data_IF_153402991474
#
_entry.id   IF_153402991474
#
_cell.length_a   1.000
_cell.length_b   1.000
_cell.length_c   1.000
_cell.angle_alpha   90.00
_cell.angle_beta   90.00
_cell.angle_gamma   90.00
#
_symmetry.space_group_name_H-M   'P 1'
#
loop_
_entity.id
_entity.type
_entity.pdbx_description
1 polymer ?
#
# COMPACT_ATOMS: atom_id res chain seq x y z
N UNK A 1 -3.61 102.99 84.57
CA UNK A 1 -4.26 104.34 85.63
C UNK A 1 -4.16 104.11 86.87
N UNK A 2 -2.94 105.10 87.29
CA UNK A 2 -3.48 105.50 88.82
C UNK A 2 -2.14 106.34 89.23
N UNK A 3 -2.39 107.33 89.49
CA UNK A 3 -1.50 108.78 90.05
C UNK A 3 -0.27 108.09 90.73
N UNK A 4 0.64 108.36 90.73
CA UNK A 4 1.44 109.08 91.58
C UNK A 4 1.16 109.87 92.27
N UNK A 5 0.11 110.31 93.25
CA UNK A 5 -0.11 110.93 94.60
C UNK A 5 0.68 112.24 95.00
N UNK A 6 0.80 113.91 95.01
CA UNK A 6 1.36 114.54 95.28
C UNK A 6 1.88 114.20 96.93
N UNK A 7 3.25 113.83 97.10
CA UNK A 7 3.74 114.46 98.32
C UNK A 7 3.73 115.49 98.85
N UNK A 8 2.77 116.12 99.66
CA UNK A 8 2.93 117.68 100.03
C UNK A 8 4.16 117.10 100.99
N UNK A 9 5.10 118.12 100.96
CA UNK A 9 6.11 118.43 101.79
C UNK A 9 5.56 119.19 102.81
N UNK A 10 5.09 118.02 104.08
CA UNK A 10 5.08 118.58 105.19
C UNK A 10 6.26 119.17 106.14
N UNK A 11 6.76 120.07 106.28
CA UNK A 11 7.88 120.77 106.83
C UNK A 11 7.06 120.28 108.30
N UNK A 12 7.91 119.21 108.66
CA UNK A 12 8.22 118.25 109.74
C UNK A 12 9.06 119.08 110.34
N UNK A 13 8.89 120.12 111.18
CA UNK A 13 9.68 120.83 112.49
C UNK A 13 9.81 119.29 113.20
N UNK A 14 11.03 118.97 113.18
CA UNK A 14 11.66 117.97 113.83
C UNK A 14 11.71 117.97 115.16
N UNK A 15 11.08 116.86 116.38
CA UNK A 15 10.88 117.07 117.13
C UNK A 15 12.13 117.34 117.76
N UNK A 16 13.67 117.29 116.88
CA UNK A 16 14.93 117.58 117.63
C UNK A 16 15.40 119.29 117.79
N UNK A 17 14.36 119.28 116.43
CA UNK A 17 14.50 121.40 116.23
C UNK A 17 13.64 121.67 117.66
N UNK A 18 12.71 121.47 118.03
CA UNK A 18 11.66 122.07 119.06
C UNK A 18 12.47 121.46 120.53
N UNK A 19 13.08 120.13 120.47
CA UNK A 19 14.15 119.99 121.93
C UNK A 19 15.55 121.13 122.09
N UNK A 20 16.28 121.06 120.80
CA UNK A 20 17.15 122.12 121.24
C UNK A 20 16.83 123.49 120.84
N UNK A 21 15.45 123.88 120.59
CA UNK A 21 15.23 125.32 121.41
C UNK A 21 14.62 125.77 122.64
N UNK A 22 13.88 124.40 123.01
CA UNK A 22 13.49 124.40 124.06
C UNK A 22 13.92 124.69 125.36
N UNK A 23 14.77 123.49 125.63
CA UNK A 23 15.99 122.89 126.06
C UNK A 23 16.29 124.12 126.77
N UNK A 24 17.55 124.82 125.65
CA UNK A 24 18.33 125.76 126.12
C UNK A 24 17.52 127.42 126.77
N UNK A 25 15.88 127.27 126.56
CA UNK A 25 15.45 128.47 126.98
C UNK A 25 15.02 128.02 128.15
N UNK A 26 14.54 126.83 128.28
CA UNK A 26 14.45 126.15 129.83
C UNK A 26 15.56 126.64 131.08
N UNK A 27 16.52 126.14 130.47
CA UNK A 27 17.57 126.43 131.52
C UNK A 27 17.86 127.71 131.32
N UNK A 28 17.71 128.72 130.42
CA UNK A 28 18.40 130.22 130.56
C UNK A 28 17.31 130.74 131.26
N UNK A 29 15.89 130.53 131.52
CA UNK A 29 14.78 130.69 132.30
C UNK A 29 15.34 130.53 133.92
N UNK A 30 15.92 129.39 134.06
CA UNK A 30 16.46 128.51 135.69
C UNK A 30 17.67 129.52 135.57
N UNK A 31 18.66 129.58 134.76
CA UNK A 31 19.81 130.44 135.06
C UNK A 31 19.43 131.85 135.87
N UNK A 32 18.33 132.35 135.11
CA UNK A 32 17.95 133.89 135.40
C UNK A 32 17.41 134.00 136.77
N UNK A 33 16.18 132.58 136.88
CA UNK A 33 16.19 132.75 138.30
C UNK A 33 16.87 132.78 139.19
N UNK A 34 17.87 131.93 139.21
CA UNK A 34 18.98 131.69 140.05
C UNK A 34 19.86 132.75 140.32
N UNK A 35 19.61 133.78 139.82
CA UNK A 35 20.80 135.38 139.81
C UNK A 35 19.70 136.44 140.44
N UNK A 36 18.37 135.98 140.44
CA UNK A 36 17.29 137.21 141.15
C UNK A 36 16.61 137.23 142.16
N UNK A 37 16.97 135.45 142.70
CA UNK A 37 16.49 134.85 143.78
C UNK A 37 17.55 134.86 145.51
N UNK A 38 17.65 135.33 146.20
CA UNK A 38 18.46 135.22 147.01
C UNK A 38 18.15 133.38 147.67
N UNK A 39 19.35 133.16 147.29
CA UNK A 39 18.76 131.37 147.41
C UNK A 39 20.26 130.88 148.90
N UNK A 40 19.35 130.04 149.50
CA UNK A 40 20.93 129.01 150.76
C UNK A 40 21.18 128.34 149.59
N UNK A 41 22.92 127.88 150.13
CA UNK A 41 23.53 127.00 149.22
C UNK A 41 22.27 125.38 148.81
N UNK A 42 21.52 125.09 149.40
CA UNK A 42 20.96 123.62 149.22
C UNK A 42 19.67 124.22 147.77
N UNK A 43 19.49 125.63 147.47
CA UNK A 43 18.11 126.23 146.57
C UNK A 43 18.95 126.07 145.66
N UNK A 44 20.27 126.77 145.73
CA UNK A 44 21.10 126.58 144.46
C UNK A 44 21.82 125.59 143.81
N UNK A 45 22.00 124.50 144.78
CA UNK A 45 22.35 123.05 143.78
C UNK A 45 21.14 122.71 143.36
N UNK A 46 19.65 122.80 143.70
CA UNK A 46 18.55 122.82 143.09
C UNK A 46 18.35 122.94 141.89
N UNK A 47 18.58 124.23 141.48
CA UNK A 47 18.81 124.86 140.15
C UNK A 47 20.03 124.20 139.22
N UNK A 48 21.31 124.17 139.93
CA UNK A 48 22.07 123.26 139.29
C UNK A 48 21.85 122.11 138.34
N UNK A 49 21.13 121.30 139.63
CA UNK A 49 20.97 120.21 139.29
C UNK A 49 19.52 119.81 138.36
N UNK A 50 18.49 121.36 138.29
CA UNK A 50 17.69 121.15 137.19
C UNK A 50 17.97 121.26 135.78
N UNK A 51 18.89 122.58 135.91
CA UNK A 51 19.71 122.55 134.54
C UNK A 51 20.31 121.04 134.07
N UNK A 52 21.19 120.66 135.06
CA UNK A 52 22.18 119.22 134.55
C UNK A 52 20.68 118.71 133.96
N UNK A 53 19.56 118.05 134.72
CA UNK A 53 18.83 117.16 134.04
C UNK A 53 17.99 117.42 132.87
N UNK A 54 17.43 119.13 132.93
CA UNK A 54 17.49 119.66 131.52
C UNK A 54 18.12 119.14 130.18
N UNK A 55 19.81 119.44 130.17
CA UNK A 55 20.71 118.86 129.39
C UNK A 55 21.02 117.31 129.51
N UNK A 56 20.58 117.20 130.34
CA UNK A 56 20.45 115.55 129.88
C UNK A 56 19.49 115.25 129.37
N UNK A 57 18.35 115.46 129.50
CA UNK A 57 17.05 115.01 129.02
C UNK A 57 17.12 115.38 127.27
N UNK A 58 17.96 116.41 126.98
CA UNK A 58 18.08 116.91 125.70
C UNK A 58 19.48 115.97 124.73
N UNK A 59 19.67 115.73 125.73
CA UNK A 59 20.96 114.74 125.57
C UNK A 59 20.56 113.22 125.15
N UNK A 60 19.52 112.64 125.94
CA UNK A 60 18.54 111.48 125.77
C UNK A 60 18.23 111.47 124.94
N UNK A 61 17.32 112.72 124.01
CA UNK A 61 16.39 112.61 123.44
C UNK A 61 17.33 112.64 122.06
N UNK A 62 18.45 113.36 121.86
CA UNK A 62 19.10 113.43 120.89
C UNK A 62 19.98 111.70 120.76
N UNK A 63 20.14 110.99 121.75
CA UNK A 63 20.33 109.77 121.56
C UNK A 63 19.23 108.90 121.17
N UNK A 64 17.94 108.53 121.67
CA UNK A 64 16.81 107.98 121.14
C UNK A 64 16.49 108.35 119.91
N UNK A 65 17.03 109.31 119.32
CA UNK A 65 16.39 109.80 117.87
C UNK A 65 17.68 109.82 117.08
N UNK A 66 18.82 109.67 117.24
CA UNK A 66 19.55 108.79 116.67
C UNK A 66 19.77 107.27 116.46
N UNK A 67 19.41 106.64 117.65
CA UNK A 67 18.78 105.34 117.62
C UNK A 67 17.63 105.25 116.76
N UNK A 68 16.64 105.46 116.38
CA UNK A 68 15.39 105.44 115.70
C UNK A 68 16.13 106.26 114.04
N UNK A 69 17.10 106.59 114.19
CA UNK A 69 17.70 106.91 112.70
C UNK A 69 18.16 106.01 112.07
N UNK A 70 18.73 105.12 113.01
CA UNK A 70 19.59 104.60 112.43
C UNK A 70 19.16 103.04 112.33
N UNK A 71 18.15 102.26 113.11
CA UNK A 71 17.04 101.70 112.89
C UNK A 71 16.46 101.75 111.70
N UNK A 72 15.84 103.10 111.25
CA UNK A 72 15.32 103.81 110.42
C UNK A 72 16.37 103.05 109.11
N UNK A 73 17.12 103.58 109.17
CA UNK A 73 18.42 103.48 107.88
C UNK A 73 18.69 101.56 108.04
N UNK A 74 18.85 101.16 109.02
CA UNK A 74 18.81 99.71 108.81
C UNK A 74 17.84 98.73 108.05
N UNK A 75 16.53 99.61 108.14
CA UNK A 75 15.86 98.81 108.09
C UNK A 75 15.47 98.96 106.13
N UNK A 76 15.63 100.05 105.84
CA UNK A 76 15.99 100.39 104.20
C UNK A 76 16.68 100.03 103.59
N UNK A 77 17.78 99.37 104.25
CA UNK A 77 18.97 98.60 103.81
C UNK A 77 18.30 97.45 103.62
N UNK A 78 17.72 96.65 104.71
CA UNK A 78 16.79 95.59 104.47
C UNK A 78 15.72 95.54 103.38
N UNK A 79 15.10 96.17 102.89
CA UNK A 79 13.85 96.43 102.21
C UNK A 79 14.45 96.54 100.60
N UNK A 80 16.09 97.38 100.56
CA UNK A 80 16.91 97.21 99.52
C UNK A 80 16.76 95.95 99.02
N UNK A 81 17.84 95.71 99.91
CA UNK A 81 18.53 93.82 99.88
C UNK A 81 17.19 92.75 98.99
N UNK A 82 16.01 92.90 99.66
CA UNK A 82 14.85 92.20 99.58
C UNK A 82 14.35 92.63 98.35
N UNK A 83 14.33 94.04 97.43
CA UNK A 83 14.00 94.08 96.56
C UNK A 83 14.79 93.75 95.46
N UNK A 84 16.53 93.63 95.73
CA UNK A 84 17.29 92.64 95.04
C UNK A 84 17.09 91.45 94.55
N UNK A 85 16.96 90.97 95.72
CA UNK A 85 16.78 89.22 95.91
C UNK A 85 15.56 89.04 95.07
N UNK A 86 14.42 90.21 95.04
CA UNK A 86 13.13 89.25 94.56
C UNK A 86 13.34 89.69 93.18
N UNK A 87 13.71 90.99 92.76
CA UNK A 87 14.70 91.42 91.01
C UNK A 87 15.32 90.26 90.92
N UNK A 88 16.34 89.31 91.58
CA UNK A 88 17.05 88.30 91.01
C UNK A 88 15.79 87.16 90.99
N UNK A 89 15.50 86.56 91.74
CA UNK A 89 14.26 85.49 91.49
C UNK A 89 13.55 85.82 90.71
N UNK A 90 13.36 86.80 90.22
CA UNK A 90 11.80 87.36 89.22
C UNK A 90 12.74 87.13 87.89
N UNK A 91 13.70 87.56 87.55
CA UNK A 91 14.55 86.75 86.74
C UNK A 91 14.89 85.65 86.18
N UNK A 92 15.39 84.89 87.45
CA UNK A 92 15.48 84.06 87.27
C UNK A 92 14.06 82.50 86.36
N UNK A 93 12.96 82.79 87.56
CA UNK A 93 11.47 82.90 87.03
C UNK A 93 11.31 83.01 85.82
N UNK A 94 11.43 83.85 85.06
CA UNK A 94 11.44 84.43 83.30
C UNK A 94 12.25 83.14 82.20
N UNK A 95 13.44 83.34 82.93
CA UNK A 95 14.22 82.22 82.24
C UNK A 95 13.96 80.96 82.55
N UNK A 96 14.05 80.49 83.57
CA UNK A 96 12.87 78.94 83.50
C UNK A 96 11.55 78.98 82.55
N UNK A 97 10.89 79.74 82.46
CA UNK A 97 9.56 80.09 81.92
C UNK A 97 10.23 79.55 80.41
N UNK A 98 11.12 80.60 79.93
CA UNK A 98 11.52 80.31 78.25
C UNK A 98 12.69 78.99 78.18
N UNK A 99 13.12 78.50 79.13
CA UNK A 99 13.86 77.34 79.30
C UNK A 99 12.63 76.11 79.09
N UNK A 100 11.49 76.54 80.18
CA UNK A 100 10.31 74.89 79.62
C UNK A 100 9.39 75.09 78.24
N UNK A 101 9.66 76.25 77.81
CA UNK A 101 8.31 76.71 76.39
C UNK A 101 9.56 75.58 75.50
N UNK A 102 11.08 76.14 75.48
CA UNK A 102 11.85 75.49 74.42
C UNK A 102 12.37 74.10 74.70
N UNK A 103 11.85 73.95 75.80
CA UNK A 103 11.78 71.95 75.99
C UNK A 103 9.94 70.94 75.61
N UNK A 104 9.53 71.87 75.64
CA UNK A 104 8.31 71.67 75.21
C UNK A 104 8.26 71.33 74.15
N UNK A 105 8.62 72.48 73.41
CA UNK A 105 8.33 72.61 72.27
C UNK A 105 9.67 71.63 71.25
N UNK A 106 11.15 71.33 71.86
CA UNK A 106 11.64 70.47 71.28
C UNK A 106 11.46 68.92 71.36
N UNK A 107 10.72 68.83 73.08
CA UNK A 107 9.81 67.18 72.76
C UNK A 107 8.73 67.08 71.91
N UNK A 108 8.32 68.10 71.77
CA UNK A 108 6.94 67.77 70.33
C UNK A 108 7.11 68.01 69.15
N UNK A 109 8.69 68.23 68.60
CA UNK A 109 9.27 68.46 67.21
C UNK A 109 10.04 66.51 67.18
N UNK A 110 10.39 66.46 68.34
CA UNK A 110 10.85 64.87 68.57
C UNK A 110 9.74 63.97 68.25
N UNK A 111 8.95 64.11 68.99
CA UNK A 111 7.64 63.19 68.80
C UNK A 111 6.62 63.53 67.38
N UNK A 112 7.15 64.62 66.69
CA UNK A 112 6.52 64.57 65.32
C UNK A 112 7.09 63.71 63.95
N UNK A 113 8.36 63.80 64.63
CA UNK A 113 9.29 63.45 63.90
C UNK A 113 9.46 61.54 64.07
N UNK A 114 9.47 61.48 65.26
CA UNK A 114 9.23 59.97 65.83
C UNK A 114 7.80 58.95 65.37
N UNK A 115 6.48 60.10 64.78
CA UNK A 115 5.60 59.55 64.60
C UNK A 115 5.27 59.52 63.04
N UNK A 116 6.36 60.60 61.96
CA UNK A 116 6.61 60.49 61.17
C UNK A 116 7.34 59.29 60.41
N UNK A 117 8.46 59.19 60.94
CA UNK A 117 9.32 58.03 60.47
C UNK A 117 8.37 56.45 61.22
N UNK A 118 7.77 56.45 62.27
CA UNK A 118 6.73 55.38 62.50
C UNK A 118 5.57 55.14 60.98
N UNK A 119 5.08 56.47 61.04
CA UNK A 119 4.11 56.02 59.80
C UNK A 119 4.97 56.03 58.29
N UNK A 120 6.03 56.54 58.35
CA UNK A 120 6.79 55.74 57.42
C UNK A 120 7.07 54.03 57.05
N UNK A 121 7.59 54.15 58.35
CA UNK A 121 7.77 52.31 58.41
C UNK A 121 6.70 51.65 58.72
N UNK A 122 5.53 51.85 59.06
CA UNK A 122 3.99 51.32 58.45
C UNK A 122 3.58 51.37 56.84
N UNK A 123 3.25 52.69 56.04
CA UNK A 123 2.92 52.49 54.78
C UNK A 123 3.94 51.43 53.82
N UNK A 124 5.38 51.55 54.17
CA UNK A 124 6.79 50.67 53.24
C UNK A 124 5.89 48.97 53.52
N UNK A 125 5.76 48.89 55.37
CA UNK A 125 5.47 47.77 55.50
C UNK A 125 3.95 46.78 54.65
N UNK A 126 3.15 48.06 54.37
CA UNK A 126 1.59 47.37 54.06
C UNK A 126 2.12 47.27 52.61
N UNK A 127 2.77 48.36 52.14
CA UNK A 127 2.90 48.05 50.56
C UNK A 127 4.00 46.76 50.31
N UNK A 128 4.70 46.49 51.26
CA UNK A 128 5.81 44.71 51.22
C UNK A 128 4.24 43.66 51.45
N UNK A 129 3.56 43.58 52.30
CA UNK A 129 2.50 43.29 52.88
C UNK A 129 1.54 42.72 51.46
N UNK A 130 0.63 43.38 50.66
CA UNK A 130 0.29 43.59 49.58
C UNK A 130 1.08 43.14 48.41
N UNK A 131 2.63 43.66 48.55
CA UNK A 131 3.47 43.28 47.21
C UNK A 131 3.27 41.80 47.42
N UNK A 132 3.58 40.95 48.83
CA UNK A 132 3.67 39.50 48.75
C UNK A 132 2.90 38.34 48.56
N UNK A 133 1.22 39.27 49.28
CA UNK A 133 -0.05 38.73 48.89
C UNK A 133 0.07 38.79 47.09
N UNK A 134 0.46 39.55 46.53
CA UNK A 134 0.20 39.63 45.00
C UNK A 134 1.11 38.51 44.77
N UNK A 135 1.84 38.63 44.85
CA UNK A 135 2.89 37.36 44.29
C UNK A 135 2.68 36.03 45.09
N UNK A 136 1.93 36.08 46.33
CA UNK A 136 1.15 34.58 46.78
C UNK A 136 0.33 34.18 45.93
N UNK A 137 -0.66 34.96 45.37
CA UNK A 137 -1.91 34.68 44.71
C UNK A 137 -1.64 34.06 43.39
N UNK A 138 -0.54 34.80 42.96
CA UNK A 138 -0.37 34.80 41.19
C UNK A 138 1.09 32.86 41.56
N UNK A 139 1.73 32.72 42.38
CA UNK A 139 2.17 31.24 42.93
C UNK A 139 0.82 30.46 42.97
N UNK A 140 0.16 30.84 43.84
CA UNK A 140 -0.76 29.88 44.28
C UNK A 140 -1.85 29.53 42.62
N UNK A 141 -2.29 29.97 42.23
CA UNK A 141 -2.63 30.25 40.62
C UNK A 141 -2.28 29.68 40.06
N UNK A 142 -0.44 29.92 39.62
CA UNK A 142 0.11 29.12 38.60
C UNK A 142 0.50 27.16 39.05
N UNK A 143 0.45 27.32 41.22
CA UNK A 143 0.68 26.01 41.07
C UNK A 143 -0.98 24.87 41.19
N UNK A 144 -2.00 25.23 40.86
CA UNK A 144 -3.17 24.93 40.79
C UNK A 144 -3.19 24.58 39.35
N UNK A 145 -2.99 25.49 38.62
CA UNK A 145 -2.65 25.49 36.82
C UNK A 145 -2.15 24.19 36.13
N UNK A 146 -0.38 23.73 37.23
CA UNK A 146 -0.02 22.59 36.67
C UNK A 146 -0.01 21.66 37.22
N UNK A 147 -0.75 21.39 38.82
CA UNK A 147 -1.45 20.02 39.08
C UNK A 147 -2.82 19.46 37.93
N UNK A 148 -3.73 20.90 37.22
CA UNK A 148 -4.60 20.47 36.22
C UNK A 148 -3.94 19.77 35.22
N UNK A 149 -2.48 20.52 34.94
CA UNK A 149 -1.89 20.00 33.53
C UNK A 149 -1.45 18.63 34.10
N UNK A 150 -0.58 18.67 35.05
CA UNK A 150 -0.21 17.25 35.43
C UNK A 150 -1.60 15.77 35.83
N UNK A 151 -2.50 16.26 36.11
CA UNK A 151 -3.61 15.56 36.05
C UNK A 151 -4.02 15.18 35.23
N UNK A 152 -4.40 15.78 33.67
CA UNK A 152 -4.52 15.70 32.19
C UNK A 152 -3.10 14.73 31.77
N UNK A 153 -1.91 15.29 32.59
CA UNK A 153 -1.06 14.26 31.53
C UNK A 153 -1.42 13.03 31.99
N UNK A 154 -1.70 13.06 33.39
CA UNK A 154 -1.00 11.74 33.96
C UNK A 154 -2.51 10.38 33.75
N UNK A 155 -4.14 11.18 32.68
CA UNK A 155 -4.77 10.46 32.36
C UNK A 155 -4.78 10.26 31.09
N UNK A 156 -4.06 11.12 30.32
CA UNK A 156 -3.89 10.66 28.68
C UNK A 156 -2.26 9.39 28.72
N UNK A 157 -1.96 9.77 29.93
CA UNK A 157 -0.26 8.66 30.02
C UNK A 157 -1.28 7.37 30.31
N UNK A 158 -1.65 7.35 31.03
CA UNK A 158 -3.04 6.18 31.52
C UNK A 158 -3.28 5.62 30.56
N UNK A 159 -4.52 6.26 29.55
CA UNK A 159 -4.83 5.76 28.34
C UNK A 159 -3.50 5.35 27.26
N UNK A 160 -3.03 6.07 26.76
CA UNK A 160 -1.97 5.68 26.09
C UNK A 160 -1.07 4.55 26.82
N UNK A 161 -0.78 4.28 28.01
CA UNK A 161 -0.62 3.33 28.67
C UNK A 161 -1.11 1.92 28.59
N UNK A 162 -2.51 2.05 28.80
CA UNK A 162 -3.78 0.76 28.88
C UNK A 162 -4.07 0.29 27.28
N UNK A 163 -3.34 1.39 26.16
CA UNK A 163 -2.85 0.70 24.95
C UNK A 163 -1.96 -0.32 24.77
N UNK A 164 -1.06 -0.41 25.54
CA UNK A 164 0.05 -1.25 25.17
C UNK A 164 1.05 -1.44 24.18
N UNK A 165 1.31 0.12 24.17
CA UNK A 165 1.92 0.44 22.65
C UNK A 165 3.01 -0.18 22.38
N UNK A 166 4.14 -0.60 23.09
CA UNK A 166 4.68 -1.55 22.97
C UNK A 166 4.49 -3.14 22.11
N UNK A 167 3.59 -3.42 22.98
CA UNK A 167 2.92 -4.62 22.13
C UNK A 167 2.26 -4.72 20.87
N UNK A 168 1.97 -3.28 20.81
CA UNK A 168 1.17 -2.93 19.51
C UNK A 168 1.79 -2.76 18.50
N UNK A 169 3.15 -2.02 18.44
CA UNK A 169 4.39 -1.87 17.39
C UNK A 169 4.65 -3.12 17.12
N UNK A 170 4.57 -4.18 17.98
CA UNK A 170 5.04 -5.78 17.92
C UNK A 170 4.23 -6.46 17.09
N UNK A 171 2.79 -6.16 17.25
CA UNK A 171 1.65 -6.85 16.51
C UNK A 171 1.90 -6.12 14.98
N UNK A 172 1.62 -4.66 14.69
CA UNK A 172 1.91 -3.79 13.64
C UNK A 172 2.83 -4.45 12.93
N UNK A 173 4.33 -4.67 13.11
CA UNK A 173 5.07 -4.93 12.44
C UNK A 173 5.36 -6.26 12.68
N UNK A 174 4.64 -7.22 13.15
CA UNK A 174 4.81 -8.84 12.79
C UNK A 174 3.62 -8.74 11.73
N UNK A 175 2.39 -8.08 12.20
CA UNK A 175 0.94 -8.31 10.42
C UNK A 175 1.69 -7.88 9.53
N UNK A 176 2.64 -6.53 9.48
CA UNK A 176 3.29 -5.72 8.43
C UNK A 176 3.98 -7.07 7.58
N UNK A 177 4.93 -7.97 8.56
CA UNK A 177 5.76 -8.51 7.23
C UNK A 177 4.99 -9.78 7.30
N UNK A 178 4.06 -10.40 7.59
CA UNK A 178 3.18 -11.50 7.33
C UNK A 178 2.18 -10.59 6.17
N UNK A 179 1.73 -9.44 6.25
CA UNK A 179 0.82 -9.17 4.62
C UNK A 179 2.04 -8.58 3.78
N UNK A 180 2.97 -8.77 3.75
CA UNK A 180 3.86 -8.79 2.80
C UNK A 180 4.42 -10.37 2.50
N UNK A 181 4.33 -11.22 3.26
CA UNK A 181 4.91 -12.65 2.49
C UNK A 181 3.79 -13.05 2.68
N UNK A 182 2.49 -12.74 2.32
CA UNK A 182 1.20 -13.22 1.67
C UNK A 182 0.87 -12.86 0.48
N UNK A 183 1.16 -11.38 0.24
CA UNK A 183 1.32 -10.88 -1.13
C UNK A 183 2.13 -11.48 -1.95
N UNK A 184 3.52 -11.61 -1.37
CA UNK A 184 4.64 -12.54 -2.27
C UNK A 184 3.84 -13.86 -2.68
N UNK A 185 3.72 -14.48 -1.61
CA UNK A 185 2.45 -15.78 -2.31
C UNK A 185 1.42 -15.40 -3.23
N UNK A 186 0.45 -14.89 -3.00
CA UNK A 186 -0.51 -14.74 -3.69
C UNK A 186 0.42 -14.67 -5.10
N UNK A 187 1.34 -13.70 -5.41
CA UNK A 187 1.74 -13.24 -6.69
C UNK A 187 2.56 -14.77 -7.31
N UNK A 188 3.13 -15.11 -6.40
CA UNK A 188 3.67 -16.63 -6.84
C UNK A 188 3.08 -17.53 -7.47
N UNK A 189 1.98 -17.26 -6.68
CA UNK A 189 0.65 -18.45 -6.69
C UNK A 189 -0.07 -18.09 -8.23
N UNK A 190 -0.17 -16.80 -8.33
CA UNK A 190 -1.38 -16.25 -9.55
C UNK A 190 0.16 -16.43 -10.39
N UNK A 191 1.32 -16.50 -10.71
CA UNK A 191 2.20 -16.81 -12.00
C UNK A 191 2.05 -17.97 -11.73
N UNK A 192 2.11 -18.74 -11.21
CA UNK A 192 1.80 -20.64 -11.19
C UNK A 192 0.59 -20.70 -11.55
N UNK A 193 -0.81 -20.40 -11.47
CA UNK A 193 -1.82 -20.56 -12.11
C UNK A 193 -1.82 -20.27 -13.69
N UNK A 194 -1.11 -18.97 -13.61
CA UNK A 194 -1.42 -18.77 -15.07
C UNK A 194 -0.07 -19.77 -16.10
N UNK A 195 0.76 -19.95 -15.71
CA UNK A 195 1.76 -21.12 -16.40
C UNK A 195 0.79 -22.38 -16.01
N UNK A 196 0.56 -23.04 -15.29
CA UNK A 196 -0.56 -23.86 -15.52
C UNK A 196 -1.63 -23.96 -16.17
N UNK A 197 -1.91 -23.06 -16.49
CA UNK A 197 -3.42 -22.39 -17.43
C UNK A 197 -2.98 -22.65 -18.85
N UNK A 198 -1.84 -22.76 -19.17
CA UNK A 198 -1.17 -22.45 -20.33
C UNK A 198 -0.39 -23.50 -20.67
N UNK A 199 -0.02 -24.63 -20.07
CA UNK A 199 0.88 -26.12 -20.03
C UNK A 199 -0.32 -26.36 -20.11
N UNK A 200 -1.50 -26.55 -19.62
CA UNK A 200 -3.30 -27.44 -20.03
C UNK A 200 -3.77 -27.04 -21.10
N UNK A 201 -3.45 -25.94 -21.58
CA UNK A 201 -3.86 -25.15 -23.12
C UNK A 201 -3.22 -26.12 -24.14
N UNK A 202 -2.06 -25.94 -24.23
CA UNK A 202 -0.59 -26.91 -25.05
C UNK A 202 -1.19 -28.28 -24.83
N UNK A 203 -0.78 -28.85 -23.56
CA UNK A 203 -1.45 -30.21 -23.53
C UNK A 203 -2.62 -30.75 -24.10
N UNK A 204 -3.65 -29.69 -24.12
CA UNK A 204 -5.19 -29.99 -24.85
C UNK A 204 -5.06 -30.20 -26.49
N UNK A 205 -4.46 -29.25 -26.95
CA UNK A 205 -4.05 -28.96 -28.33
C UNK A 205 -3.24 -30.41 -29.27
N UNK A 206 -2.22 -30.62 -28.02
CA UNK A 206 -1.26 -31.72 -28.36
C UNK A 206 -2.37 -32.96 -28.41
N UNK A 207 -3.05 -33.17 -27.03
CA UNK A 207 -3.77 -34.67 -27.34
C UNK A 207 -4.92 -34.35 -28.25
N UNK A 208 -5.34 -33.64 -28.82
CA UNK A 208 -6.04 -33.21 -29.96
C UNK A 208 -5.70 -33.58 -31.37
N UNK A 209 -4.25 -33.59 -31.33
CA UNK A 209 -3.52 -33.61 -32.47
C UNK A 209 -3.51 -35.17 -32.45
N UNK A 210 -2.43 -35.70 -31.61
CA UNK A 210 -2.39 -37.09 -31.29
C UNK A 210 -3.97 -38.07 -31.56
N UNK A 211 -5.04 -38.03 -31.52
CA UNK A 211 -6.22 -38.66 -31.16
C UNK A 211 -6.41 -38.62 -32.86
N UNK A 212 -6.54 -37.69 -33.32
CA UNK A 212 -6.56 -37.50 -34.55
C UNK A 212 -5.38 -38.70 -35.47
N UNK A 213 -4.57 -38.05 -34.83
CA UNK A 213 -3.46 -38.89 -35.97
C UNK A 213 -3.53 -40.63 -35.63
N UNK A 214 -3.93 -40.64 -34.38
CA UNK A 214 -4.31 -42.41 -33.59
C UNK A 214 -5.46 -43.06 -34.96
N UNK A 215 -6.49 -42.09 -34.64
CA UNK A 215 -7.48 -42.56 -35.59
C UNK A 215 -7.28 -43.13 -36.87
N UNK A 216 -6.36 -41.85 -37.65
CA UNK A 216 -5.98 -42.14 -38.72
C UNK A 216 -5.07 -43.30 -39.22
N UNK A 217 -4.10 -43.58 -37.95
CA UNK A 217 -3.52 -44.96 -38.00
C UNK A 217 -4.14 -45.60 -37.79
N UNK A 218 -5.36 -45.88 -36.91
CA UNK A 218 -6.06 -47.60 -36.76
C UNK A 218 -6.48 -47.33 -37.60
N UNK A 219 -7.55 -46.38 -38.99
CA UNK A 219 -8.02 -46.92 -39.99
C UNK A 219 -7.12 -47.47 -41.12
N UNK A 220 -6.13 -46.58 -41.45
CA UNK A 220 -4.78 -47.58 -42.38
C UNK A 220 -4.74 -49.07 -41.77
N UNK A 221 -4.23 -49.23 -40.42
CA UNK A 221 -4.11 -50.37 -39.82
C UNK A 221 -5.41 -51.79 -40.23
N UNK A 222 -6.75 -51.13 -40.20
CA UNK A 222 -7.52 -51.72 -40.24
C UNK A 222 -7.39 -52.09 -42.24
N UNK A 223 -6.78 -51.13 -43.28
CA UNK A 223 -7.16 -51.39 -44.15
C UNK A 223 -6.08 -52.40 -45.05
N UNK A 224 -4.75 -52.48 -44.11
CA UNK A 224 -3.78 -53.33 -44.34
C UNK A 224 -4.20 -54.56 -43.64
N UNK A 225 -5.13 -54.48 -42.66
CA UNK A 225 -5.78 -56.34 -42.47
C UNK A 225 -6.36 -56.65 -42.72
N UNK A 226 -7.05 -56.00 -44.03
CA UNK A 226 -8.74 -56.50 -44.94
C UNK A 226 -7.68 -57.16 -45.70
N UNK A 227 -6.49 -55.73 -46.63
CA UNK A 227 -5.88 -56.23 -47.80
C UNK A 227 -5.04 -57.94 -47.04
N UNK A 228 -4.49 -57.64 -46.21
CA UNK A 228 -3.82 -59.13 -46.01
C UNK A 228 -4.59 -60.42 -46.06
N UNK A 229 -5.46 -60.14 -45.29
CA UNK A 229 -6.89 -61.39 -45.18
C UNK A 229 -7.44 -61.53 -46.81
N UNK A 230 -7.42 -60.74 -47.74
CA UNK A 230 -8.21 -60.60 -49.23
C UNK A 230 -6.87 -61.38 -49.75
N UNK A 231 -5.62 -61.12 -49.71
CA UNK A 231 -4.60 -62.01 -50.26
C UNK A 231 -4.09 -63.26 -49.78
N UNK A 232 -4.52 -63.33 -48.35
CA UNK A 232 -4.38 -65.30 -48.20
C UNK A 232 -5.77 -65.80 -48.52
N UNK A 233 -7.10 -65.08 -48.54
CA UNK A 233 -7.73 -66.06 -49.19
C UNK A 233 -7.87 -66.13 -50.38
N UNK A 234 -7.05 -65.92 -51.49
CA UNK A 234 -6.80 -66.05 -52.94
C UNK A 234 -6.06 -66.80 -53.07
N UNK A 235 -4.80 -66.94 -52.18
CA UNK A 235 -3.39 -67.84 -52.13
C UNK A 235 -4.26 -69.31 -51.54
N UNK A 236 -5.48 -69.61 -50.91
CA UNK A 236 -6.46 -70.47 -49.94
C UNK A 236 -6.65 -71.72 -51.48
N UNK A 237 -6.91 -70.78 -52.48
CA UNK A 237 -7.50 -71.67 -53.77
C UNK A 237 -6.88 -72.29 -54.48
N UNK A 238 -6.88 -73.30 -54.29
CA UNK A 238 -6.08 -74.85 -55.57
C UNK A 238 -6.40 -75.27 -56.12
N UNK A 239 -5.71 -75.28 -57.68
CA UNK A 239 -6.39 -76.03 -58.78
C UNK A 239 -4.83 -77.18 -59.08
N UNK A 240 -5.45 -77.96 -59.42
CA UNK A 240 -4.73 -79.70 -59.47
C UNK A 240 -4.74 -79.75 -61.32
N UNK A 241 -3.14 -79.68 -61.82
CA UNK A 241 -2.83 -79.71 -63.45
C UNK A 241 -4.23 -80.56 -64.23
N UNK A 242 -4.24 -80.71 -65.29
CA UNK A 242 -4.95 -81.63 -65.94
C UNK A 242 -4.49 -82.47 -66.25
N UNK A 243 -2.45 -82.75 -66.81
CA UNK A 243 -1.75 -83.68 -66.76
C UNK A 243 -1.36 -84.46 -65.75
N UNK A 244 -0.49 -85.39 -65.60
CA UNK A 244 0.23 -85.30 -64.17
C UNK A 244 1.88 -85.42 -64.93
N UNK A 245 2.75 -84.67 -63.88
CA UNK A 245 4.27 -85.06 -64.48
C UNK A 245 4.75 -85.80 -64.47
N UNK A 246 5.36 -86.86 -65.27
CA UNK A 246 6.24 -87.94 -65.08
C UNK A 246 6.80 -88.40 -64.16
N UNK A 247 7.62 -87.35 -63.08
CA UNK A 247 8.27 -87.56 -61.21
C UNK A 247 7.81 -86.78 -60.50
N UNK A 248 6.85 -85.83 -60.63
CA UNK A 248 5.86 -85.42 -59.25
C UNK A 248 4.55 -85.70 -59.01
N UNK A 249 4.52 -86.03 -60.25
CA UNK A 249 2.22 -86.31 -60.05
C UNK A 249 1.85 -85.29 -60.36
N UNK A 250 0.87 -84.79 -59.93
CA UNK A 250 -0.11 -83.57 -59.38
C UNK A 250 0.30 -82.89 -59.55
N UNK A 251 0.71 -81.70 -60.37
CA UNK A 251 1.00 -80.02 -59.95
C UNK A 251 -0.60 -79.32 -59.24
N UNK A 252 -0.30 -78.41 -58.23
CA UNK A 252 -0.84 -77.77 -57.64
C UNK A 252 -0.76 -76.54 -57.77
N UNK A 253 -1.43 -75.54 -58.64
CA UNK A 253 -1.40 -73.83 -58.55
C UNK A 253 -2.14 -73.29 -57.71
N UNK A 254 -1.43 -72.32 -57.49
CA UNK A 254 -2.31 -71.14 -56.46
C UNK A 254 -1.91 -70.04 -57.28
N UNK A 255 -3.08 -69.01 -57.67
CA UNK A 255 -3.20 -67.57 -57.64
C UNK A 255 -2.70 -66.57 -56.35
N UNK A 256 -2.07 -65.73 -56.81
CA UNK A 256 -1.29 -64.53 -55.97
C UNK A 256 -1.61 -63.25 -56.28
N UNK A 257 -1.83 -62.40 -55.10
CA UNK A 257 -2.25 -61.10 -55.61
C UNK A 257 -0.94 -60.72 -55.12
N UNK A 258 -0.67 -59.69 -56.26
CA UNK A 258 0.57 -58.59 -55.90
C UNK A 258 0.14 -57.39 -55.98
N UNK A 259 0.58 -56.56 -54.28
CA UNK A 259 -0.10 -55.41 -54.31
C UNK A 259 1.21 -54.54 -55.39
N UNK A 260 1.10 -54.66 -56.29
CA UNK A 260 1.84 -53.56 -57.43
C UNK A 260 1.46 -53.83 -58.73
N UNK A 261 1.22 -53.11 -59.86
CA UNK A 261 0.87 -53.76 -61.79
C UNK A 261 2.08 -53.67 -61.75
N UNK A 262 1.99 -54.98 -63.16
CA UNK A 262 2.83 -55.18 -63.52
C UNK A 262 2.82 -54.71 -65.13
N UNK A 263 4.13 -53.65 -65.75
CA UNK A 263 3.80 -53.05 -67.04
C UNK A 263 4.01 -53.75 -67.85
N UNK A 264 3.51 -53.85 -69.15
CA UNK A 264 4.16 -54.51 -70.92
C UNK A 264 5.33 -53.56 -71.40
N UNK A 265 6.13 -53.90 -71.60
CA UNK A 265 7.05 -53.14 -72.93
C UNK A 265 6.38 -52.74 -73.73
N UNK A 266 6.21 -51.75 -74.72
CA UNK A 266 5.57 -51.34 -75.64
C UNK A 266 5.56 -52.13 -76.74
N UNK A 267 6.87 -53.31 -77.12
CA UNK A 267 6.64 -53.70 -78.10
C UNK A 267 6.06 -55.16 -77.83
N UNK A 268 5.27 -55.15 -76.84
CA UNK A 268 4.68 -56.21 -76.22
C UNK A 268 3.07 -55.97 -76.18
N UNK A 269 2.71 -54.35 -76.36
CA UNK A 269 1.42 -54.32 -76.50
C UNK A 269 0.86 -52.87 -77.36
N UNK A 270 1.55 -53.37 -78.79
CA UNK A 270 1.35 -52.82 -79.89
C UNK A 270 -0.20 -52.81 -81.14
N UNK A 271 -0.34 -54.72 -80.52
CA UNK A 271 -2.24 -54.72 -81.25
C UNK A 271 -2.79 -54.75 -79.90
N UNK A 272 -3.48 -54.94 -80.26
CA UNK A 272 -5.57 -55.46 -79.47
C UNK A 272 -5.61 -56.81 -79.01
N UNK A 273 -5.94 -57.29 -78.44
CA UNK A 273 -6.13 -56.09 -77.10
C UNK A 273 -5.29 -55.85 -76.19
N UNK A 274 -5.20 -54.23 -76.04
CA UNK A 274 -4.50 -53.67 -75.42
C UNK A 274 -4.33 -53.84 -73.95
N UNK A 275 -2.82 -54.14 -72.86
CA UNK A 275 -2.78 -54.32 -71.56
C UNK A 275 -3.19 -53.13 -70.69
N UNK A 276 -3.96 -53.30 -70.12
CA UNK A 276 -4.19 -52.00 -69.01
C UNK A 276 -2.91 -51.95 -68.46
N UNK A 277 -2.32 -50.56 -68.53
CA UNK A 277 -1.28 -50.01 -67.91
C UNK A 277 -1.49 -48.82 -66.57
N UNK A 278 -0.73 -48.90 -65.66
CA UNK A 278 -0.88 -47.95 -64.24
C UNK A 278 -1.91 -48.63 -63.20
N UNK A 279 -2.03 -50.03 -63.44
CA UNK A 279 -2.69 -50.85 -62.05
C UNK A 279 -1.69 -50.82 -60.77
N UNK A 280 -2.23 -50.81 -59.63
CA UNK A 280 -1.34 -50.95 -58.76
C UNK A 280 -1.69 -52.18 -58.10
N UNK A 281 -2.34 -53.03 -58.83
CA UNK A 281 -1.88 -54.59 -58.85
C UNK A 281 -1.70 -55.64 -59.18
N UNK A 282 -1.05 -56.35 -60.22
CA UNK A 282 -1.58 -57.54 -60.31
C UNK A 282 -1.62 -59.05 -60.21
N UNK A 283 -1.70 -59.66 -61.22
CA UNK A 283 -1.70 -61.18 -60.48
C UNK A 283 -0.79 -62.12 -60.81
N UNK A 284 -0.19 -63.37 -59.71
CA UNK A 284 0.61 -64.03 -60.02
C UNK A 284 0.00 -65.74 -60.64
N UNK A 285 0.46 -66.65 -61.31
CA UNK A 285 -0.48 -67.78 -60.81
C UNK A 285 0.77 -69.06 -60.71
N UNK A 286 1.18 -69.08 -59.59
CA UNK A 286 2.26 -70.37 -59.12
C UNK A 286 1.90 -71.38 -58.75
N UNK A 287 3.11 -72.14 -59.50
CA UNK A 287 3.18 -73.87 -58.84
C UNK A 287 3.44 -74.32 -57.97
N UNK A 288 3.68 -74.94 -57.27
CA UNK A 288 4.62 -76.27 -56.79
C UNK A 288 5.89 -76.55 -57.39
N UNK A 289 6.26 -76.88 -58.37
CA UNK A 289 7.58 -76.39 -58.99
C UNK A 289 8.12 -75.65 -58.82
N UNK A 290 7.94 -74.52 -58.67
CA UNK A 290 8.78 -73.33 -57.88
C UNK A 290 8.45 -72.07 -59.53
N UNK A 291 7.58 -72.47 -60.05
CA UNK A 291 7.18 -71.33 -61.53
C UNK A 291 6.33 -70.91 -61.47
N UNK A 292 5.95 -69.60 -61.33
CA UNK A 292 5.17 -68.81 -61.82
C UNK A 292 5.07 -67.51 -62.59
N UNK A 293 4.19 -67.31 -63.26
CA UNK A 293 3.32 -66.56 -64.28
C UNK A 293 3.05 -65.30 -63.74
N UNK A 294 3.23 -64.65 -64.18
CA UNK A 294 2.91 -62.56 -64.18
C UNK A 294 1.48 -62.99 -65.17
N UNK A 295 0.75 -62.01 -64.51
CA UNK A 295 -0.81 -62.12 -65.37
C UNK A 295 -0.78 -60.84 -65.36
N UNK A 296 -0.74 -60.02 -66.39
CA UNK A 296 -1.19 -58.89 -66.76
C UNK A 296 -2.89 -59.04 -67.55
N UNK A 297 -3.01 -57.53 -67.41
CA UNK A 297 -5.27 -57.57 -67.75
C UNK A 297 -5.08 -56.68 -68.93
N UNK A 298 -5.30 -57.21 -69.74
CA UNK A 298 -6.23 -57.15 -71.23
C UNK A 298 -7.20 -55.55 -70.85
N UNK A 299 -7.30 -54.98 -71.99
CA UNK A 299 -8.45 -54.07 -72.17
C UNK A 299 -9.67 -55.05 -71.50
N UNK A 300 -9.85 -56.15 -71.65
CA UNK A 300 -11.24 -56.68 -71.72
C UNK A 300 -11.27 -57.61 -70.49
N UNK A 301 -10.55 -57.41 -69.55
CA UNK A 301 -10.58 -57.55 -68.02
C UNK A 301 -9.78 -59.32 -68.57
N UNK A 302 -9.54 -59.73 -69.53
CA UNK A 302 -8.87 -61.20 -69.11
C UNK A 302 -7.44 -61.28 -68.68
N UNK A 303 -6.64 -62.33 -68.83
CA UNK A 303 -5.90 -62.64 -68.07
C UNK A 303 -4.97 -62.69 -69.37
N UNK A 304 -3.75 -62.47 -69.56
CA UNK A 304 -2.74 -62.10 -70.71
C UNK A 304 -1.40 -62.27 -70.13
N UNK A 305 -0.59 -63.14 -70.63
CA UNK A 305 0.42 -63.58 -69.72
C UNK A 305 1.45 -64.17 -70.71
N UNK A 306 2.94 -64.73 -70.84
CA UNK A 306 3.52 -64.75 -71.73
C UNK A 306 3.57 -66.34 -71.52
N UNK A 307 3.31 -66.93 -72.72
CA UNK A 307 3.41 -68.19 -72.63
C UNK A 307 4.76 -69.07 -71.94
N UNK A 308 5.12 -70.12 -71.01
CA UNK A 308 5.77 -70.82 -70.52
C UNK A 308 5.26 -72.22 -70.71
N UNK A 309 6.38 -73.24 -71.56
CA UNK A 309 6.21 -74.46 -71.43
C UNK A 309 5.16 -75.47 -70.19
N UNK A 310 5.79 -75.13 -69.09
CA UNK A 310 4.91 -75.94 -67.97
C UNK A 310 4.11 -75.62 -67.45
N UNK A 311 3.32 -74.70 -68.11
CA UNK A 311 1.77 -73.78 -67.96
C UNK A 311 1.23 -74.42 -69.24
N UNK A 312 1.77 -74.40 -70.49
CA UNK A 312 1.12 -74.55 -71.64
C UNK A 312 0.28 -76.10 -71.77
N UNK A 313 1.79 -76.90 -71.02
CA UNK A 313 1.45 -78.68 -70.92
C UNK A 313 0.50 -78.97 -69.65
N UNK A 314 0.66 -78.59 -68.53
CA UNK A 314 0.01 -78.96 -67.42
C UNK A 314 -1.18 -77.83 -66.73
N UNK A 315 -1.13 -76.56 -67.53
CA UNK A 315 -2.25 -75.82 -67.03
C UNK A 315 -3.52 -76.71 -66.38
N UNK A 316 -4.15 -76.02 -65.73
CA UNK A 316 -5.53 -76.73 -65.09
C UNK A 316 -6.74 -76.09 -65.72
N UNK A 317 -7.82 -76.93 -65.88
CA UNK A 317 -8.89 -76.66 -66.09
C UNK A 317 -9.53 -75.69 -65.60
N UNK A 318 -10.51 -73.97 -65.90
CA UNK A 318 -10.99 -73.32 -65.21
C UNK A 318 -10.37 -71.73 -64.84
N UNK A 319 -9.08 -72.21 -65.36
CA UNK A 319 -8.33 -71.13 -64.21
C UNK A 319 -8.55 -69.58 -65.07
N UNK A 320 -8.47 -69.63 -66.29
CA UNK A 320 -8.98 -68.04 -67.17
C UNK A 320 -10.30 -67.47 -66.59
N UNK A 321 -11.15 -68.49 -66.67
CA UNK A 321 -12.22 -68.42 -66.64
C UNK A 321 -12.43 -67.25 -64.47
N UNK A 322 -11.77 -68.03 -63.88
CA UNK A 322 -11.39 -67.48 -62.47
C UNK A 322 -10.83 -66.42 -61.87
N UNK A 323 -9.22 -66.22 -63.18
CA UNK A 323 -9.05 -65.22 -63.10
C UNK A 323 -9.46 -64.05 -63.39
N UNK A 324 -10.72 -63.92 -64.84
CA UNK A 324 -11.45 -63.11 -65.48
C UNK A 324 -12.19 -62.88 -64.05
N UNK A 325 -13.37 -63.61 -63.39
CA UNK A 325 -13.85 -62.78 -62.76
C UNK A 325 -13.19 -62.73 -61.45
N UNK A 326 -11.99 -63.08 -60.93
CA UNK A 326 -11.29 -62.17 -59.99
C UNK A 326 -11.07 -60.36 -60.19
N UNK A 327 -10.58 -60.66 -62.00
CA UNK A 327 -10.14 -59.06 -62.08
C UNK A 327 -11.33 -58.51 -62.22
N UNK A 328 -12.17 -58.77 -62.92
CA UNK A 328 -13.93 -57.97 -63.23
C UNK A 328 -14.53 -57.81 -61.77
N UNK A 329 -14.60 -58.22 -60.31
CA UNK A 329 -14.67 -58.01 -59.20
C UNK A 329 -13.65 -56.85 -58.91
N UNK A 330 -12.39 -57.28 -59.29
CA UNK A 330 -11.13 -56.54 -58.68
C UNK A 330 -11.36 -54.86 -59.01
N UNK A 331 -11.77 -54.91 -61.15
CA UNK A 331 -12.22 -53.60 -61.68
C UNK A 331 -13.40 -52.80 -61.17
N UNK A 332 -14.14 -53.88 -60.54
CA UNK A 332 -15.87 -52.63 -60.56
C UNK A 332 -15.30 -51.41 -59.46
N UNK A 333 -14.27 -51.94 -58.54
CA UNK A 333 -14.29 -50.26 -57.66
C UNK A 333 -12.92 -49.31 -58.43
N UNK A 334 -11.99 -49.68 -59.19
CA UNK A 334 -10.98 -48.73 -59.69
C UNK A 334 -11.61 -48.41 -61.35
N UNK A 335 -12.25 -49.29 -62.18
CA UNK A 335 -12.09 -48.87 -63.13
C UNK A 335 -13.70 -49.48 -63.72
N UNK A 336 -14.87 -49.00 -63.75
CA UNK A 336 -16.11 -49.59 -63.56
C UNK A 336 -16.44 -49.84 -64.71
N UNK A 337 -15.87 -48.62 -65.71
CA UNK A 337 -16.28 -48.50 -67.04
C UNK A 337 -15.80 -49.46 -68.03
N UNK A 338 -14.87 -50.56 -67.67
CA UNK A 338 -13.84 -51.65 -68.53
C UNK A 338 -15.07 -52.69 -67.90
N UNK A 339 -15.71 -52.95 -66.96
CA UNK A 339 -16.08 -54.47 -66.37
C UNK A 339 -17.86 -54.04 -67.20
N UNK A 340 -17.91 -52.86 -67.26
CA UNK A 340 -19.60 -52.65 -68.26
C UNK A 340 -19.60 -52.76 -69.80
N UNK A 341 -17.84 -52.42 -70.21
CA UNK A 341 -17.98 -53.14 -71.86
C UNK A 341 -17.90 -54.43 -71.61
N UNK A 342 -16.87 -55.04 -70.54
CA UNK A 342 -16.93 -56.49 -71.02
C UNK A 342 -17.96 -57.10 -70.96
N UNK A 343 -19.15 -56.83 -69.84
CA UNK A 343 -20.22 -57.58 -69.86
C UNK A 343 -20.96 -56.92 -70.88
N UNK A 344 -21.09 -55.95 -71.42
CA UNK A 344 -22.08 -55.66 -72.55
C UNK A 344 -21.77 -56.71 -74.08
N UNK A 345 -20.47 -56.78 -74.24
CA UNK A 345 -19.86 -57.49 -74.95
C UNK A 345 -19.80 -58.99 -75.26
N UNK A 346 -19.97 -59.02 -73.70
CA UNK A 346 -20.86 -60.89 -73.60
C UNK A 346 -22.05 -60.87 -74.02
N UNK A 347 -22.92 -59.67 -74.05
CA UNK A 347 -24.76 -60.15 -74.12
C UNK A 347 -24.72 -59.62 -75.67
N UNK A 348 -23.91 -59.03 -76.81
CA UNK A 348 -23.90 -59.04 -78.11
C UNK A 348 -23.82 -60.26 -78.92
N UNK A 349 -24.84 -61.28 -79.24
CA UNK A 349 -24.26 -62.50 -79.77
C UNK A 349 -23.98 -61.64 -81.04
N UNK A 350 -23.13 -62.34 -82.29
CA UNK A 350 -22.38 -61.76 -83.64
C UNK A 350 -23.63 -61.90 -84.27
N UNK A 351 -24.32 -63.14 -83.86
CA UNK A 351 -25.87 -63.57 -85.47
C UNK A 351 -26.64 -62.33 -85.04
N UNK A 352 -27.31 -61.91 -84.20
CA UNK A 352 -28.13 -61.02 -83.84
C UNK A 352 -27.39 -59.64 -84.14
N UNK A 353 -26.30 -59.26 -84.10
CA UNK A 353 -25.36 -57.83 -83.73
C UNK A 353 -25.43 -57.55 -84.72
N UNK A 354 -26.15 -57.42 -86.32
CA UNK A 354 -26.20 -56.87 -87.39
C UNK A 354 -24.75 -56.37 -88.42
N UNK A 355 -23.65 -56.83 -87.60
CA UNK A 355 -22.19 -56.93 -88.07
C UNK A 355 -22.32 -56.82 -89.75
N UNK A 356 -21.33 -56.17 -90.41
CA UNK A 356 -21.06 -56.20 -92.00
C UNK A 356 -20.06 -57.44 -92.11
N UNK A 357 -20.28 -58.78 -92.03
CA UNK A 357 -20.09 -59.94 -91.83
C UNK A 357 -20.29 -60.90 -92.91
N UNK A 358 -19.82 -61.85 -93.94
CA UNK A 358 -20.43 -62.66 -94.42
C UNK A 358 -21.67 -63.62 -93.54
N UNK A 359 -22.49 -64.23 -93.19
CA UNK A 359 -23.32 -65.12 -93.27
C UNK A 359 -22.41 -66.36 -92.81
N UNK A 360 -21.56 -67.15 -93.66
CA UNK A 360 -20.67 -68.04 -93.81
C UNK A 360 -19.69 -67.93 -92.57
N UNK A 361 -18.87 -66.97 -92.67
CA UNK A 361 -18.02 -66.12 -91.87
C UNK A 361 -18.50 -66.16 -90.14
N UNK A 362 -19.70 -66.10 -90.09
CA UNK A 362 -20.56 -66.01 -88.79
C UNK A 362 -20.79 -67.48 -88.39
N UNK A 363 -21.29 -67.93 -89.30
CA UNK A 363 -21.21 -69.55 -88.93
C UNK A 363 -20.27 -70.13 -88.52
N UNK A 364 -19.32 -70.29 -89.40
CA UNK A 364 -17.69 -70.12 -89.32
C UNK A 364 -17.52 -70.25 -87.79
N UNK A 365 -17.45 -68.83 -86.93
CA UNK A 365 -17.34 -68.31 -85.79
C UNK A 365 -17.90 -69.07 -85.01
N UNK A 366 -19.49 -69.57 -85.23
CA UNK A 366 -20.17 -70.10 -84.11
C UNK A 366 -19.76 -71.72 -84.42
N UNK A 367 -19.19 -71.89 -84.93
CA UNK A 367 -18.86 -73.50 -85.15
C UNK A 367 -17.45 -73.91 -84.17
N UNK A 368 -16.88 -72.78 -84.00
CA UNK A 368 -15.42 -72.63 -83.27
C UNK A 368 -15.81 -71.75 -81.64
N UNK A 369 -16.81 -72.02 -81.48
CA UNK A 369 -17.44 -71.59 -79.99
C UNK A 369 -17.14 -69.97 -79.99
N UNK A 370 -17.45 -69.08 -81.33
CA UNK A 370 -17.03 -67.70 -81.37
C UNK A 370 -18.52 -67.21 -80.92
N UNK A 371 -19.59 -67.27 -80.03
CA UNK A 371 -20.56 -66.80 -80.31
C UNK A 371 -21.12 -65.01 -79.76
N UNK A 372 -20.17 -64.34 -79.50
CA UNK A 372 -20.51 -63.36 -79.20
C UNK A 372 -19.19 -62.33 -78.63
N UNK A 373 -19.30 -60.84 -79.20
CA UNK A 373 -18.51 -59.93 -79.38
C UNK A 373 -17.11 -60.31 -78.37
N UNK A 374 -17.23 -60.27 -76.88
CA UNK A 374 -16.54 -60.90 -76.09
C UNK A 374 -15.64 -62.02 -76.68
N UNK A 375 -15.98 -63.39 -76.70
CA UNK A 375 -15.04 -63.92 -77.03
C UNK A 375 -14.44 -64.01 -78.62
N UNK A 376 -14.55 -63.18 -79.68
CA UNK A 376 -13.92 -62.21 -80.08
C UNK A 376 -12.77 -60.97 -79.81
N UNK A 377 -13.44 -60.55 -79.30
CA UNK A 377 -12.48 -59.15 -79.12
C UNK A 377 -11.39 -59.74 -77.89
N UNK A 378 -11.24 -60.80 -76.94
CA UNK A 378 -10.10 -60.80 -76.47
C UNK A 378 -9.44 -61.54 -76.65
N UNK A 379 -9.23 -62.06 -77.81
CA UNK A 379 -8.23 -62.57 -78.48
C UNK A 379 -7.25 -61.82 -79.73
N UNK A 380 -6.20 -62.76 -79.68
CA UNK A 380 -5.17 -61.87 -80.71
C UNK A 380 -5.13 -62.64 -82.15
N UNK A 381 -4.84 -61.47 -83.34
CA UNK A 381 -5.36 -61.84 -84.42
C UNK A 381 -4.52 -63.42 -84.84
N UNK A 382 -3.16 -63.63 -84.18
CA UNK A 382 -2.13 -64.87 -84.29
C UNK A 382 -3.39 -66.16 -83.61
N UNK A 383 -3.97 -65.96 -82.07
CA UNK A 383 -4.82 -66.88 -81.58
C UNK A 383 -6.17 -66.82 -82.29
N UNK A 384 -6.51 -66.38 -83.13
CA UNK A 384 -7.80 -66.84 -83.96
C UNK A 384 -7.44 -67.96 -85.12
N UNK A 385 -6.40 -66.96 -86.05
CA UNK A 385 -5.69 -67.93 -87.06
C UNK A 385 -4.90 -69.19 -86.57
N UNK A 386 -4.53 -69.72 -85.41
CA UNK A 386 -3.87 -70.23 -84.80
C UNK A 386 -4.74 -71.25 -84.28
N UNK A 387 -5.73 -70.95 -83.34
CA UNK A 387 -6.46 -71.87 -82.45
C UNK A 387 -8.02 -72.26 -82.68
N UNK A 388 -8.50 -71.61 -84.08
CA UNK A 388 -10.09 -71.26 -84.39
C UNK A 388 -10.04 -71.51 -85.97
N UNK A 389 -9.18 -72.12 -86.67
CA UNK A 389 -9.39 -72.20 -87.93
C UNK A 389 -9.48 -70.90 -88.95
N UNK A 390 -9.09 -69.60 -88.45
CA UNK A 390 -9.49 -68.36 -89.45
C UNK A 390 -8.72 -68.52 -90.24
N UNK A 391 -8.62 -67.88 -91.51
CA UNK A 391 -7.59 -67.42 -92.22
C UNK A 391 -7.24 -66.08 -91.73
N UNK A 392 -5.65 -65.43 -92.13
CA UNK A 392 -4.97 -64.36 -92.22
C UNK A 392 -6.35 -63.35 -92.50
N UNK A 393 -7.22 -63.27 -93.77
CA UNK A 393 -8.01 -62.00 -93.78
C UNK A 393 -8.97 -62.39 -93.00
N UNK A 394 -9.54 -63.52 -92.57
CA UNK A 394 -10.77 -63.55 -92.11
C UNK A 394 -10.53 -62.64 -90.46
N UNK A 395 -9.49 -63.28 -90.05
CA UNK A 395 -8.99 -63.26 -88.56
C UNK A 395 -9.15 -61.37 -88.64
N UNK A 396 -8.55 -60.50 -89.82
CA UNK A 396 -8.77 -59.50 -89.28
C UNK A 396 -9.36 -58.70 -90.19
N UNK A 397 -10.80 -59.31 -90.96
CA UNK A 397 -11.69 -58.74 -91.51
C UNK A 397 -13.09 -58.60 -90.44
N UNK A 398 -13.08 -59.49 -89.03
CA UNK A 398 -13.67 -60.05 -88.17
C UNK A 398 -13.18 -58.39 -87.04
N UNK A 399 -11.72 -59.12 -86.61
CA UNK A 399 -11.53 -57.79 -85.07
C UNK A 399 -11.74 -56.49 -86.07
N UNK A 400 -11.17 -55.82 -87.13
CA UNK A 400 -11.49 -54.64 -87.76
C UNK A 400 -13.45 -54.31 -87.11
N UNK A 401 -14.09 -55.21 -87.59
CA UNK A 401 -15.62 -55.06 -87.72
C UNK A 401 -16.06 -54.68 -86.07
N UNK A 402 -15.76 -55.95 -85.35
CA UNK A 402 -15.69 -56.18 -84.03
C UNK A 402 -15.28 -54.90 -83.21
N UNK A 403 -14.28 -54.52 -83.46
CA UNK A 403 -13.50 -53.00 -82.71
C UNK A 403 -14.34 -52.07 -82.97
N UNK A 404 -14.52 -52.11 -84.54
CA UNK A 404 -15.21 -50.69 -85.11
C UNK A 404 -16.78 -50.61 -84.40
N UNK A 405 -17.43 -51.51 -83.95
CA UNK A 405 -19.07 -52.00 -83.00
C UNK A 405 -18.64 -51.80 -81.65
N UNK A 406 -17.07 -51.97 -81.09
CA UNK A 406 -17.26 -51.84 -79.92
C UNK A 406 -16.86 -49.96 -79.45
N UNK A 407 -15.94 -49.55 -80.30
CA UNK A 407 -15.23 -47.95 -80.57
C UNK A 407 -16.81 -47.23 -80.78
N UNK A 408 -17.66 -47.89 -81.32
CA UNK A 408 -19.10 -47.29 -81.66
C UNK A 408 -19.55 -46.91 -80.29
N UNK A 409 -20.00 -48.30 -79.76
CA UNK A 409 -20.56 -48.13 -78.08
C UNK A 409 -19.49 -47.59 -76.82
N UNK A 410 -18.57 -47.54 -77.28
CA UNK A 410 -17.36 -46.43 -76.08
C UNK A 410 -17.86 -45.24 -76.14
N UNK A 411 -17.96 -45.03 -77.88
CA UNK A 411 -18.55 -43.31 -78.06
C UNK A 411 -20.08 -42.53 -77.36
N UNK A 412 -20.73 -43.82 -77.00
CA UNK A 412 -22.10 -43.39 -77.17
C UNK A 412 -22.22 -43.80 -74.89
N UNK A 413 -21.10 -44.12 -74.57
CA UNK A 413 -20.71 -44.66 -73.36
C UNK A 413 -20.29 -43.92 -72.31
N UNK A 414 -19.40 -43.07 -72.81
CA UNK A 414 -18.46 -42.26 -72.06
C UNK A 414 -17.72 -41.71 -72.70
N UNK A 415 -16.53 -41.84 -73.46
CA UNK A 415 -15.51 -41.53 -74.36
C UNK A 415 -14.56 -42.19 -73.37
N UNK A 416 -13.59 -42.56 -74.69
CA UNK A 416 -11.96 -43.35 -74.66
C UNK A 416 -11.63 -43.43 -73.72
N UNK A 417 -11.93 -44.91 -73.67
CA UNK A 417 -11.46 -45.66 -72.53
C UNK A 417 -9.74 -45.57 -73.27
N UNK A 418 -8.77 -44.55 -72.21
CA UNK A 418 -7.49 -44.44 -72.13
C UNK A 418 -6.84 -45.99 -71.85
N UNK A 419 -7.13 -47.29 -72.44
CA UNK A 419 -5.79 -48.16 -72.44
C UNK A 419 -4.48 -48.41 -72.79
N UNK A 420 -4.00 -46.82 -72.53
CA UNK A 420 -2.25 -46.72 -72.79
C UNK A 420 -1.22 -46.22 -71.31
#
# INVERSE_FOLDING_TARGET
MTSPAKNQSIMTTCVTDVLEAGVPAVVQNIRAAQRRVTCDDLTNRFFDNAIESAEMLLAQAVDVYNNEADEHNSLVETLEDLQEQLHGKNTELTELQILLKQHERQKQDEVEEAVQDAMQRADRAELLCVEMETKLNEVTAMVELRNQQIQTLHKSYKEVMALDPLNLEKRYAKAKRERQDLRKQVSDLNQKIVKLTKDLSDARVAYARQKTETTRLVEETTKYATLQKEMYGITQRQFTSTKEHPTLGPIHFYPRLLAYGISSPKQFNNERPYIVTKLDFAYQFCCDMGFAIDIRINEWLMPNFQPIRIFEEFQPEGWIEFFHELICREMESRRPELVRRAEWAQEVNLADAGLPLPEELIAKLADNDLHTLFDVVTRRHGQLVANHNLTSEEAKSVLDVCYARTDAWEKENGGIIYVR
#
